data_IF_757864999711
#
_entry.id   IF_757864999711
#
_cell.length_a   1.000
_cell.length_b   1.000
_cell.length_c   1.000
_cell.angle_alpha   90.00
_cell.angle_beta   90.00
_cell.angle_gamma   90.00
#
_symmetry.space_group_name_H-M   'P 1'
#
loop_
_entity.id
_entity.type
_entity.pdbx_description
1 polymer ?
#
# COMPACT_ATOMS: atom_id res chain seq x y z
N UNK A 1 2.61 -20.56 -3.12
CA UNK A 1 1.96 -19.98 -3.82
C UNK A 1 0.76 -20.96 -4.30
N UNK A 2 -0.95 -20.61 -4.03
CA UNK A 2 -1.70 -21.56 -4.42
C UNK A 2 -2.31 -21.17 -5.67
N UNK A 3 -2.56 -21.44 -6.99
CA UNK A 3 -2.94 -21.74 -8.02
C UNK A 3 -4.35 -21.18 -7.82
N UNK A 4 -5.57 -19.85 -7.98
CA UNK A 4 -6.86 -19.99 -7.94
C UNK A 4 -7.28 -20.10 -9.59
N UNK A 5 -6.95 -19.13 -10.65
CA UNK A 5 -7.38 -18.79 -11.69
C UNK A 5 -6.15 -18.33 -12.62
N UNK A 6 -7.13 -18.35 -14.06
CA UNK A 6 -6.49 -17.35 -14.99
C UNK A 6 -7.12 -16.01 -15.29
N UNK A 7 -6.39 -15.38 -15.66
CA UNK A 7 -6.74 -13.74 -16.25
C UNK A 7 -6.93 -13.74 -17.65
N UNK A 8 -7.49 -13.73 -18.63
CA UNK A 8 -7.26 -13.58 -20.19
C UNK A 8 -7.66 -12.16 -20.57
N UNK A 9 -6.75 -11.34 -21.32
CA UNK A 9 -7.08 -10.27 -21.74
C UNK A 9 -7.24 -10.33 -23.62
N UNK A 10 -8.35 -10.22 -23.66
CA UNK A 10 -8.74 -10.82 -25.32
C UNK A 10 -9.16 -9.84 -26.18
N UNK A 11 -9.90 -8.74 -25.93
CA UNK A 11 -10.32 -7.12 -26.54
C UNK A 11 -9.84 -5.87 -26.50
N UNK A 12 -9.62 -5.49 -27.62
CA UNK A 12 -9.01 -3.99 -27.68
C UNK A 12 -10.01 -3.08 -26.91
N UNK A 13 -9.65 -1.69 -26.84
CA UNK A 13 -10.52 -0.53 -26.58
C UNK A 13 -11.30 -0.17 -27.70
N UNK A 14 -12.57 0.22 -27.59
CA UNK A 14 -13.59 0.90 -28.79
C UNK A 14 -13.00 2.23 -28.72
N UNK A 15 -12.98 2.86 -27.50
CA UNK A 15 -12.99 4.22 -27.27
C UNK A 15 -12.29 4.06 -25.97
N UNK A 16 -11.00 4.87 -25.84
CA UNK A 16 -9.94 5.29 -24.99
C UNK A 16 -10.41 5.56 -23.87
N UNK A 17 -10.91 7.60 -24.31
CA UNK A 17 -11.75 7.79 -22.99
C UNK A 17 -12.70 8.06 -22.07
N UNK A 18 -13.83 7.06 -22.91
CA UNK A 18 -14.49 6.40 -22.29
C UNK A 18 -14.21 4.92 -21.46
N UNK A 19 -13.72 3.86 -22.27
CA UNK A 19 -13.45 2.71 -21.48
C UNK A 19 -11.93 2.80 -20.91
N UNK A 20 -10.88 3.99 -20.35
CA UNK A 20 -9.77 4.21 -19.38
C UNK A 20 -10.01 5.21 -18.80
N UNK A 21 -10.22 6.66 -19.70
CA UNK A 21 -9.42 7.85 -18.70
C UNK A 21 -10.97 8.07 -18.01
N UNK A 22 -11.83 7.06 -17.92
CA UNK A 22 -13.05 7.28 -17.23
C UNK A 22 -13.72 5.90 -16.43
N UNK A 23 -12.52 5.32 -16.20
CA UNK A 23 -12.85 3.72 -15.64
C UNK A 23 -12.11 4.31 -13.99
N UNK A 24 -12.96 3.88 -12.67
CA UNK A 24 -12.94 4.37 -11.72
C UNK A 24 -12.49 2.89 -10.80
N UNK A 25 -11.24 2.63 -10.30
CA UNK A 25 -11.25 1.29 -9.50
C UNK A 25 -10.74 2.27 -8.17
N UNK A 26 -11.53 1.09 -7.09
CA UNK A 26 -11.71 1.36 -6.03
C UNK A 26 -11.47 -0.02 -5.07
N UNK A 27 -10.39 0.25 -4.47
CA UNK A 27 -10.52 -0.55 -2.92
C UNK A 27 -11.52 -0.98 -1.91
N UNK A 28 -12.16 -0.22 -1.87
CA UNK A 28 -13.97 -0.05 -1.40
C UNK A 28 -14.78 -0.79 -1.95
N UNK A 29 -14.76 -1.75 -3.75
CA UNK A 29 -15.65 -1.93 -4.04
C UNK A 29 -15.61 -3.42 -4.31
N UNK A 30 -16.44 -4.00 -2.99
CA UNK A 30 -15.84 -5.24 -2.56
C UNK A 30 -17.18 -6.45 -3.55
N UNK A 31 -16.98 -7.39 -3.22
CA UNK A 31 -18.13 -8.02 -3.83
C UNK A 31 -18.82 -9.08 -1.66
N UNK A 32 -19.43 -9.76 -1.56
CA UNK A 32 -19.57 -10.63 -0.38
C UNK A 32 -18.87 -11.56 -0.30
N UNK A 33 -18.11 -12.12 0.70
CA UNK A 33 -16.73 -12.85 0.76
C UNK A 33 -15.71 -12.45 0.57
N UNK A 34 -15.45 -10.99 0.14
CA UNK A 34 -14.49 -10.40 0.20
C UNK A 34 -14.54 -9.62 0.97
N UNK A 35 -13.39 -9.06 2.10
CA UNK A 35 -13.33 -8.63 2.98
C UNK A 35 -12.08 -8.03 3.25
N UNK A 36 -11.87 -6.58 3.82
CA UNK A 36 -10.95 -5.85 4.21
C UNK A 36 -10.17 -6.16 5.12
N UNK A 37 -8.49 -6.25 5.01
CA UNK A 37 -7.72 -6.41 6.46
C UNK A 37 -7.68 -4.93 7.22
N UNK A 38 -7.05 -5.72 8.61
CA UNK A 38 -6.73 -4.51 9.39
C UNK A 38 -5.45 -3.65 8.80
N UNK A 39 -5.16 -3.72 7.97
CA UNK A 39 -3.84 -2.58 6.84
C UNK A 39 -4.31 -0.82 6.71
N UNK A 40 -3.18 -0.39 7.52
CA UNK A 40 -3.68 0.78 7.11
C UNK A 40 -3.80 1.58 6.04
N UNK A 41 -2.89 0.62 5.20
CA UNK A 41 -2.48 1.45 3.62
C UNK A 41 -3.79 0.34 2.93
N UNK A 42 -4.21 -0.07 3.05
CA UNK A 42 -5.51 -0.56 2.30
C UNK A 42 -6.62 0.18 2.76
N UNK A 43 -6.36 0.69 3.93
CA UNK A 43 -7.70 1.27 5.23
C UNK A 43 -7.97 2.89 4.57
N UNK A 44 -6.69 3.36 3.98
CA UNK A 44 -7.16 4.77 3.32
C UNK A 44 -7.44 5.13 2.22
N UNK A 45 -7.03 3.86 0.95
CA UNK A 45 -7.03 4.09 -0.47
C UNK A 45 -8.63 4.08 -0.67
N UNK A 46 -9.45 3.40 0.51
CA UNK A 46 -10.99 3.04 0.05
C UNK A 46 -11.57 4.07 0.13
N UNK A 47 -11.47 5.13 0.58
CA UNK A 47 -12.13 6.62 0.71
C UNK A 47 -11.97 7.78 -0.50
N UNK A 48 -10.28 7.36 -0.70
CA UNK A 48 -9.97 8.51 -1.96
C UNK A 48 -9.98 8.32 -3.47
N UNK A 49 -11.43 8.25 -3.60
CA UNK A 49 -12.08 8.48 -5.51
C UNK A 49 -13.00 9.60 -5.89
N UNK A 50 -12.68 10.40 -6.41
CA UNK A 50 -13.13 11.82 -7.08
C UNK A 50 -12.79 12.45 -8.18
N UNK A 51 -12.17 11.92 -9.07
CA UNK A 51 -11.90 12.72 -9.86
C UNK A 51 -13.41 12.88 -11.21
N UNK A 52 -14.36 11.87 -11.46
CA UNK A 52 -15.14 11.62 -12.35
C UNK A 52 -16.60 12.24 -12.10
N UNK A 53 -16.77 12.39 -11.25
CA UNK A 53 -18.18 13.07 -10.41
C UNK A 53 -18.68 11.76 -9.60
N UNK A 54 -19.92 12.12 -9.21
CA UNK A 54 -20.66 11.60 -7.80
C UNK A 54 -21.74 10.19 -8.38
N UNK A 55 -21.94 10.32 -9.78
CA UNK A 55 -22.63 9.34 -10.60
C UNK A 55 -21.57 8.40 -11.60
N UNK A 56 -20.45 8.30 -11.06
CA UNK A 56 -20.05 7.71 -11.51
C UNK A 56 -19.92 6.10 -12.16
N UNK A 57 -20.77 5.47 -11.45
CA UNK A 57 -21.15 4.28 -11.37
C UNK A 57 -22.40 4.13 -12.80
N UNK A 58 -23.11 4.88 -13.53
CA UNK A 58 -23.69 5.15 -14.27
C UNK A 58 -22.85 4.88 -15.76
N UNK A 59 -21.85 5.64 -15.76
CA UNK A 59 -20.53 5.28 -16.84
C UNK A 59 -20.67 3.71 -17.38
N UNK A 60 -20.45 3.32 -18.63
CA UNK A 60 -20.65 1.93 -19.26
C UNK A 60 -19.33 0.95 -18.32
N UNK A 61 -17.79 1.86 -18.24
CA UNK A 61 -17.08 0.86 -17.80
C UNK A 61 -16.82 0.57 -16.43
N UNK A 62 -17.76 1.75 -15.65
CA UNK A 62 -17.45 1.60 -14.16
C UNK A 62 -19.30 0.82 -13.75
N UNK A 63 -20.35 0.80 -14.35
CA UNK A 63 -21.36 0.35 -14.03
C UNK A 63 -21.49 -1.38 -13.81
N UNK A 64 -22.16 -1.75 -12.74
CA UNK A 64 -22.08 -3.22 -12.19
C UNK A 64 -23.04 -4.33 -13.24
N UNK A 65 -22.66 -3.94 -14.77
CA UNK A 65 -23.88 -4.55 -15.58
C UNK A 65 -24.37 -6.06 -15.22
N UNK A 66 -23.80 -6.54 -14.32
CA UNK A 66 -23.44 -8.04 -13.84
C UNK A 66 -24.80 -8.33 -12.59
N UNK A 67 -24.64 -6.82 -11.60
CA UNK A 67 -26.10 -7.10 -10.68
C UNK A 67 -27.06 -7.35 -10.62
N UNK A 68 -27.77 -8.27 -10.02
CA UNK A 68 -28.93 -8.73 -10.51
C UNK A 68 -29.93 -8.15 -9.95
N UNK A 69 -29.50 -6.91 -9.18
CA UNK A 69 -30.02 -5.55 -8.35
C UNK A 69 -29.25 -4.11 -8.06
N UNK A 70 -29.47 -3.46 -8.89
CA UNK A 70 -28.73 -1.94 -8.20
C UNK A 70 -29.67 -1.33 -7.93
N UNK A 71 -29.62 -1.41 -6.06
CA UNK A 71 -30.80 -0.22 -5.53
C UNK A 71 -29.94 0.65 -4.77
N UNK A 72 -29.15 1.76 -5.02
CA UNK A 72 -28.49 2.56 -4.36
C UNK A 72 -29.31 3.43 -3.43
N UNK A 73 -28.80 4.03 -2.53
CA UNK A 73 -29.86 4.80 -1.53
C UNK A 73 -29.62 6.14 -2.09
N UNK A 74 -28.30 6.37 -2.98
CA UNK A 74 -28.26 7.95 -3.88
C UNK A 74 -29.32 8.46 -4.65
N UNK A 75 -29.83 9.41 -4.05
CA UNK A 75 -30.90 10.26 -4.76
C UNK A 75 -29.93 11.49 -5.65
N UNK A 76 -30.04 12.14 -6.76
CA UNK A 76 -30.04 13.38 -8.04
C UNK A 76 -28.25 12.75 -8.32
N UNK A 77 -28.06 14.26 -8.08
CA UNK A 77 -26.33 14.14 -8.33
C UNK A 77 -26.08 14.84 -10.14
N UNK A 78 -25.06 15.56 -10.02
CA UNK A 78 -24.86 15.77 -11.57
C UNK A 78 -24.72 14.72 -12.66
N UNK A 79 -25.47 14.99 -14.03
CA UNK A 79 -25.36 13.90 -14.73
C UNK A 79 -25.96 12.69 -14.46
N UNK A 80 -27.12 12.76 -13.68
CA UNK A 80 -27.82 11.83 -13.71
C UNK A 80 -28.25 11.36 -15.05
N UNK A 81 -28.63 10.32 -15.16
CA UNK A 81 -28.88 9.56 -16.66
C UNK A 81 -29.49 8.41 -16.33
N UNK A 82 -29.91 7.15 -15.02
CA UNK A 82 -30.54 6.64 -14.60
C UNK A 82 -31.79 7.02 -14.20
N UNK A 83 -32.73 6.46 -15.71
CA UNK A 83 -34.49 7.14 -14.53
C UNK A 83 -34.60 7.03 -13.35
N UNK A 84 -34.73 8.03 -12.54
CA UNK A 84 -34.59 8.13 -11.38
C UNK A 84 -35.50 6.82 -10.54
N UNK A 85 -34.31 6.06 -10.11
CA UNK A 85 -34.81 4.32 -10.14
C UNK A 85 -36.12 5.05 -8.60
N UNK A 86 -37.13 4.56 -8.31
CA UNK A 86 -38.26 4.84 -7.79
C UNK A 86 -37.62 4.87 -5.86
N UNK A 87 -38.32 6.11 -5.28
CA UNK A 87 -38.28 6.35 -4.45
C UNK A 87 -38.20 5.59 -3.37
N UNK A 88 -37.92 3.83 -3.15
CA UNK A 88 -38.35 2.99 -3.02
C UNK A 88 -37.76 3.18 -1.59
N UNK A 89 -38.53 3.19 0.38
CA UNK A 89 -38.14 3.32 1.22
C UNK A 89 -37.08 2.02 1.70
N UNK A 90 -36.08 2.44 2.35
CA UNK A 90 -34.76 1.49 2.59
C UNK A 90 -34.71 1.97 4.00
N UNK A 91 -35.09 0.97 5.09
CA UNK A 91 -34.04 0.57 6.19
C UNK A 91 -32.68 0.81 6.70
N UNK A 92 -32.04 1.59 6.96
CA UNK A 92 -30.72 1.44 7.66
C UNK A 92 -30.47 0.71 8.56
N UNK A 93 -29.88 -0.64 8.42
CA UNK A 93 -29.40 -1.04 10.39
C UNK A 93 -27.64 -1.46 9.81
N UNK A 94 -26.88 -1.03 10.51
CA UNK A 94 -25.70 -1.64 11.03
C UNK A 94 -24.85 -1.01 12.26
N UNK A 95 -25.23 -2.09 13.25
CA UNK A 95 -24.06 -1.84 14.36
C UNK A 95 -22.81 -2.43 14.75
N UNK A 96 -22.08 -2.34 13.83
CA UNK A 96 -20.72 -2.30 14.18
C UNK A 96 -19.87 -1.33 13.80
N UNK A 97 -19.74 -1.20 15.29
CA UNK A 97 -18.48 -0.32 15.47
C UNK A 97 -17.06 -0.70 14.96
N UNK A 98 -16.53 0.07 14.45
CA UNK A 98 -15.20 -0.04 14.24
C UNK A 98 -14.30 -0.56 15.23
N UNK A 99 -13.23 -1.61 14.86
CA UNK A 99 -12.49 -2.33 16.27
C UNK A 99 -11.35 -1.43 16.11
N UNK A 100 -10.56 -0.27 17.46
CA UNK A 100 -9.65 0.25 17.61
C UNK A 100 -8.34 -0.28 17.11
N UNK A 101 -7.76 0.62 15.86
CA UNK A 101 -6.88 0.20 15.22
C UNK A 101 -5.33 -0.57 15.95
N UNK A 102 -4.80 -1.25 15.89
CA UNK A 102 -3.83 -1.52 16.45
C UNK A 102 -2.35 -1.24 16.42
N UNK A 103 -2.37 -0.05 15.19
CA UNK A 103 -1.08 0.17 14.71
C UNK A 103 -0.02 0.92 15.67
N UNK A 104 1.44 0.13 15.76
CA UNK A 104 2.41 0.02 16.75
C UNK A 104 3.48 0.13 15.61
N UNK A 105 4.42 1.27 15.47
CA UNK A 105 5.81 1.07 14.98
C UNK A 105 6.41 0.21 15.79
N UNK A 106 6.85 -0.50 15.44
CA UNK A 106 7.72 -2.02 16.42
C UNK A 106 9.13 -1.51 16.55
N UNK A 107 9.85 -0.60 15.59
CA UNK A 107 10.79 0.42 15.92
C UNK A 107 11.90 -0.85 16.00
N UNK A 108 12.07 -1.90 15.27
CA UNK A 108 12.96 -2.92 15.25
C UNK A 108 13.90 -3.03 14.25
N UNK A 109 15.14 -3.40 14.40
CA UNK A 109 16.01 -3.91 13.36
C UNK A 109 15.38 -5.31 12.73
N UNK A 110 14.72 -6.05 12.81
CA UNK A 110 13.58 -7.22 11.90
C UNK A 110 13.37 -6.08 10.61
N UNK A 111 13.32 -4.49 10.58
CA UNK A 111 12.24 -3.83 9.76
C UNK A 111 13.42 -3.75 8.28
N UNK A 112 14.59 -4.25 8.22
CA UNK A 112 15.39 -4.55 6.80
C UNK A 112 15.62 -6.03 6.49
N UNK A 113 14.82 -7.01 7.66
CA UNK A 113 15.41 -8.02 7.61
C UNK A 113 14.99 -9.18 5.88
N UNK A 114 13.67 -8.51 5.72
CA UNK A 114 12.79 -9.24 4.04
C UNK A 114 13.82 -8.12 3.06
N UNK A 115 14.44 -7.08 3.27
CA UNK A 115 15.41 -6.40 2.20
C UNK A 115 16.58 -7.44 2.15
N UNK A 116 17.13 -7.65 3.44
CA UNK A 116 18.59 -8.16 3.64
C UNK A 116 18.25 -9.63 2.66
N UNK A 117 17.28 -10.41 3.16
CA UNK A 117 16.96 -11.86 2.42
C UNK A 117 16.91 -11.61 0.91
N UNK A 118 15.77 -10.48 0.48
CA UNK A 118 15.86 -10.13 -1.07
C UNK A 118 17.60 -10.12 -1.60
N UNK A 119 17.90 -8.86 -1.09
CA UNK A 119 19.45 -8.98 -1.53
C UNK A 119 20.26 -10.13 -2.09
N UNK A 120 20.53 -10.96 -0.52
CA UNK A 120 21.60 -11.91 -0.43
C UNK A 120 20.99 -12.93 -1.34
N UNK A 121 19.69 -13.49 -1.46
CA UNK A 121 18.83 -15.30 -1.75
C UNK A 121 18.13 -14.60 -3.06
N UNK A 122 17.62 -13.56 -3.36
CA UNK A 122 16.94 -13.30 -4.59
C UNK A 122 17.44 -12.42 -5.50
N UNK A 123 18.13 -11.37 -5.72
CA UNK A 123 18.68 -11.02 -6.64
C UNK A 123 20.02 -11.52 -7.14
N UNK A 124 20.45 -11.62 -8.72
CA UNK A 124 21.65 -12.19 -9.24
C UNK A 124 22.96 -11.00 -9.01
N UNK A 125 23.90 -10.99 -9.08
CA UNK A 125 25.00 -9.91 -8.93
C UNK A 125 24.72 -9.11 -10.04
N UNK A 126 24.12 -9.26 -11.24
CA UNK A 126 24.00 -8.44 -12.01
C UNK A 126 22.75 -7.19 -11.48
N UNK A 127 22.05 -7.95 -11.20
CA UNK A 127 20.67 -7.27 -10.63
C UNK A 127 21.34 -6.31 -9.38
N UNK A 128 21.99 -6.67 -8.50
CA UNK A 128 23.03 -6.26 -7.30
C UNK A 128 23.38 -4.69 -8.31
N UNK A 129 24.34 -4.72 -8.65
CA UNK A 129 25.37 -4.03 -10.21
C UNK A 129 24.33 -3.23 -10.36
N UNK A 130 23.05 -3.25 -11.16
CA UNK A 130 22.19 -2.21 -11.76
C UNK A 130 21.61 -1.35 -10.40
N UNK A 131 21.70 -2.54 -8.99
CA UNK A 131 20.82 -1.46 -8.08
C UNK A 131 21.39 -0.83 -7.54
N UNK A 132 22.65 -0.76 -7.36
CA UNK A 132 23.43 0.45 -6.75
C UNK A 132 23.84 1.23 -7.98
N UNK A 133 23.91 1.33 -8.86
CA UNK A 133 23.60 1.76 -9.80
C UNK A 133 22.56 3.54 -10.28
N UNK A 134 21.79 2.34 -10.11
CA UNK A 134 20.37 3.03 -10.32
C UNK A 134 19.74 3.94 -8.69
N UNK A 135 20.77 3.69 -7.79
CA UNK A 135 20.60 3.97 -6.68
C UNK A 135 21.54 5.75 -6.50
N UNK A 136 22.97 5.31 -7.05
CA UNK A 136 23.55 6.26 -6.72
C UNK A 136 23.57 7.57 -7.96
N UNK A 137 23.00 7.08 -9.09
CA UNK A 137 22.44 8.10 -10.35
C UNK A 137 21.44 8.62 -9.71
N UNK A 138 20.50 8.69 -8.72
CA UNK A 138 19.91 9.68 -8.03
C UNK A 138 20.17 10.28 -7.05
N UNK A 139 20.63 9.97 -6.35
CA UNK A 139 21.55 9.54 -4.77
C UNK A 139 22.47 11.25 -4.76
N UNK A 140 23.08 11.04 -6.03
CA UNK A 140 24.09 11.98 -6.88
C UNK A 140 23.46 13.84 -6.37
N UNK A 141 22.21 13.22 -7.00
CA UNK A 141 21.51 15.12 -7.23
C UNK A 141 21.06 15.54 -5.53
N UNK A 142 21.48 14.66 -4.21
CA UNK A 142 21.02 15.25 -3.37
C UNK A 142 21.62 16.30 -2.89
N UNK A 143 21.46 17.64 -2.32
CA UNK A 143 22.97 18.39 -2.24
C UNK A 143 23.19 18.02 -0.42
N UNK A 144 22.01 17.81 0.13
CA UNK A 144 22.49 18.18 1.25
C UNK A 144 22.74 16.15 1.98
N UNK A 145 24.48 16.48 2.77
CA UNK A 145 25.06 15.19 2.64
C UNK A 145 24.76 14.34 3.79
N UNK A 146 23.60 15.49 4.44
CA UNK A 146 22.85 14.37 5.93
C UNK A 146 22.17 13.58 5.28
N UNK A 147 21.47 13.76 4.22
CA UNK A 147 20.13 13.03 3.51
C UNK A 147 20.87 11.56 3.12
N UNK A 148 22.19 12.19 2.00
CA UNK A 148 23.27 11.03 1.89
C UNK A 148 23.51 10.06 2.97
N UNK A 149 24.01 10.60 4.10
CA UNK A 149 24.36 10.08 4.86
C UNK A 149 23.11 8.58 5.75
N UNK A 150 21.88 9.55 6.10
CA UNK A 150 21.15 8.52 6.67
C UNK A 150 20.61 7.88 5.82
N UNK A 151 20.30 7.67 3.94
CA UNK A 151 19.94 6.94 3.54
C UNK A 151 20.91 5.79 3.71
N UNK A 152 22.13 5.94 2.89
CA UNK A 152 23.37 5.17 3.14
C UNK A 152 23.34 4.16 4.32
N UNK A 153 23.44 4.88 6.03
CA UNK A 153 22.83 4.44 6.91
C UNK A 153 21.78 3.17 7.22
N UNK A 154 20.46 3.41 6.16
CA UNK A 154 19.51 2.48 6.22
C UNK A 154 20.04 1.03 5.41
N UNK A 155 20.79 1.68 4.50
CA UNK A 155 21.26 0.67 3.19
C UNK A 155 22.32 -0.30 3.75
N UNK A 156 23.07 0.37 4.62
CA UNK A 156 24.22 -0.41 5.77
C UNK A 156 23.53 -1.37 6.55
N UNK A 157 22.37 -1.02 7.17
CA UNK A 157 21.59 -2.30 7.87
C UNK A 157 20.46 -3.36 7.07
N UNK A 158 20.57 -2.78 5.73
CA UNK A 158 20.42 -4.08 4.67
C UNK A 158 21.58 -5.09 4.39
N UNK A 159 22.41 -4.42 4.12
CA UNK A 159 23.80 -5.23 3.36
C UNK A 159 24.62 -4.26 3.60
N UNK A 160 26.15 -4.66 4.21
CA UNK A 160 27.28 -3.88 3.85
C UNK A 160 28.00 -3.42 2.96
N UNK A 161 28.00 -4.35 1.69
CA UNK A 161 28.28 -4.47 0.61
C UNK A 161 27.85 -3.86 -0.43
N UNK A 162 25.91 -3.49 -0.16
CA UNK A 162 25.10 -2.51 -0.94
C UNK A 162 25.52 -1.28 -1.03
N UNK A 163 25.79 -0.86 0.31
CA UNK A 163 25.93 0.80 1.06
C UNK A 163 27.54 0.63 0.30
N UNK A 164 28.33 0.43 0.54
CA UNK A 164 29.73 0.21 -0.01
C UNK A 164 29.46 0.52 -1.61
N UNK A 165 28.88 -0.49 -2.44
CA UNK A 165 28.65 -0.20 -4.14
C UNK A 165 28.15 1.11 -4.50
N UNK A 166 27.10 1.71 -3.69
CA UNK A 166 26.68 2.75 -3.63
C UNK A 166 27.66 3.98 -3.55
N UNK A 167 28.22 4.03 -2.35
CA UNK A 167 29.14 4.98 -1.77
C UNK A 167 29.91 5.00 -3.07
N UNK A 168 30.76 3.98 -3.27
CA UNK A 168 31.97 4.10 -4.34
C UNK A 168 31.62 4.72 -5.67
N UNK A 169 30.45 5.02 -5.80
CA UNK A 169 29.78 5.22 -7.15
C UNK A 169 29.55 6.75 -7.13
N UNK A 170 29.83 7.14 -5.93
CA UNK A 170 28.98 8.61 -5.76
C UNK A 170 29.98 9.56 -6.55
N UNK A 171 29.96 10.86 -7.10
CA UNK A 171 31.23 11.52 -7.53
C UNK A 171 31.86 12.16 -6.89
N UNK A 172 31.47 12.41 -5.45
CA UNK A 172 32.56 13.06 -4.59
C UNK A 172 31.64 12.87 -3.26
N UNK A 173 32.07 11.93 -2.40
CA UNK A 173 31.46 11.30 -1.00
C UNK A 173 31.69 12.76 -0.41
N UNK A 174 31.31 13.57 0.57
CA UNK A 174 31.67 14.70 1.29
C UNK A 174 31.57 13.72 2.51
N UNK A 175 31.45 12.27 3.01
CA UNK A 175 31.23 11.50 3.89
C UNK A 175 32.56 10.72 4.10
N UNK A 176 32.81 9.93 5.03
CA UNK A 176 33.72 8.97 5.69
C UNK A 176 32.81 7.70 5.71
N UNK A 177 32.74 7.17 4.78
CA UNK A 177 32.30 5.77 5.58
C UNK A 177 31.95 4.90 6.33
N UNK A 178 32.76 5.34 7.44
CA UNK A 178 32.65 5.24 9.39
C UNK A 178 31.40 5.94 9.48
N UNK A 179 31.55 7.40 9.19
CA UNK A 179 30.21 8.10 10.14
C UNK A 179 29.21 7.14 9.56
N UNK A 180 28.82 6.48 8.27
CA UNK A 180 27.77 5.91 7.47
C UNK A 180 27.22 4.38 9.21
N UNK A 181 28.36 3.77 9.56
CA UNK A 181 28.44 2.81 9.72
C UNK A 181 27.91 2.90 11.26
N UNK A 182 28.45 4.30 12.02
CA UNK A 182 27.94 4.74 13.20
C UNK A 182 26.65 5.20 13.32
N UNK A 183 26.03 5.95 12.22
CA UNK A 183 24.92 6.01 11.91
C UNK A 183 23.84 5.21 11.74
N UNK A 184 24.19 3.69 11.03
CA UNK A 184 23.26 2.33 10.96
C UNK A 184 23.04 1.80 12.26
N UNK A 185 23.27 2.32 13.48
CA UNK A 185 23.62 1.64 14.49
C UNK A 185 22.14 1.96 15.45
N UNK A 186 21.88 3.16 15.06
CA UNK A 186 20.20 3.21 15.62
C UNK A 186 19.33 4.28 14.54
N UNK A 187 19.60 3.72 13.15
CA UNK A 187 18.58 4.05 11.50
C UNK A 187 16.96 3.67 11.84
N UNK A 188 17.35 2.39 12.86
CA UNK A 188 16.11 1.71 12.91
C UNK A 188 15.31 2.50 13.78
N UNK A 189 15.15 3.41 14.54
CA UNK A 189 14.62 4.45 15.40
C UNK A 189 14.07 5.36 14.90
N UNK A 190 14.89 6.01 13.57
CA UNK A 190 14.47 7.33 13.32
C UNK A 190 13.25 7.59 13.20
N UNK A 191 12.60 8.89 13.57
CA UNK A 191 11.20 9.24 13.13
C UNK A 191 10.34 8.66 13.57
N UNK A 192 10.49 7.61 14.76
CA UNK A 192 9.65 6.68 15.75
C UNK A 192 9.29 7.22 16.77
N UNK A 193 8.35 8.22 17.19
CA UNK A 193 7.29 8.25 18.06
C UNK A 193 7.43 7.29 18.98
N UNK A 194 8.21 7.38 20.63
CA UNK A 194 8.12 6.01 21.33
C UNK A 194 6.76 5.96 22.36
N UNK A 195 5.61 7.19 22.02
CA UNK A 195 4.79 6.94 22.48
C UNK A 195 3.29 5.71 21.38
N UNK A 196 3.83 5.39 20.55
CA UNK A 196 3.26 4.95 19.07
C UNK A 196 3.99 3.31 19.07
N UNK A 197 4.71 2.99 19.73
CA UNK A 197 5.28 1.47 19.88
C UNK A 197 4.77 0.87 20.78
N UNK A 198 4.68 -0.33 20.02
CA UNK A 198 4.12 -1.49 20.77
C UNK A 198 4.67 -1.84 22.48
N UNK A 199 3.57 -1.61 23.57
CA UNK A 199 4.38 -2.13 25.04
C UNK A 199 3.82 -3.53 25.27
N UNK A 200 5.02 -4.10 25.94
CA UNK A 200 4.88 -6.08 26.66
C UNK A 200 3.09 -5.66 27.31
N UNK A 201 2.15 -6.10 26.40
CA UNK A 201 0.97 -6.30 26.82
C UNK A 201 -0.10 -5.49 25.76
N UNK A 202 0.26 -4.79 24.90
CA UNK A 202 -0.49 -4.04 23.99
C UNK A 202 -1.06 -5.56 23.00
N UNK A 203 -1.18 -6.16 23.03
CA UNK A 203 -1.43 -7.45 21.82
C UNK A 203 -2.80 -7.58 21.55
N UNK A 204 -3.66 -6.22 20.95
CA UNK A 204 -4.99 -6.41 21.17
C UNK A 204 -5.61 -7.36 19.55
N UNK A 205 -5.14 -8.75 19.86
CA UNK A 205 -5.61 -9.86 19.47
C UNK A 205 -6.70 -9.97 19.50
N UNK A 206 -7.83 -9.99 19.28
CA UNK A 206 -8.88 -10.54 19.71
C UNK A 206 -9.09 -11.91 19.73
N UNK A 207 -8.87 -12.71 20.62
CA UNK A 207 -9.30 -14.07 20.93
C UNK A 207 -10.09 -14.81 19.61
N UNK A 208 -9.94 -15.40 18.85
CA UNK A 208 -10.52 -16.70 17.84
C UNK A 208 -11.49 -17.24 18.56
N UNK A 209 -12.67 -16.92 18.58
CA UNK A 209 -14.23 -17.47 19.30
C UNK A 209 -13.64 -19.15 19.58
N UNK A 210 -13.97 -20.12 20.99
CA UNK A 210 -13.43 -21.50 20.39
C UNK A 210 -14.63 -22.19 19.54
N UNK A 211 -15.51 -20.92 19.51
CA UNK A 211 -17.13 -21.56 18.54
C UNK A 211 -17.40 -21.18 16.96
N UNK A 212 -18.11 -21.31 16.04
CA UNK A 212 -17.92 -21.07 14.80
C UNK A 212 -19.20 -20.14 15.15
N UNK A 213 -19.20 -18.86 14.59
CA UNK A 213 -19.69 -17.46 15.24
C UNK A 213 -21.10 -17.48 14.31
N UNK A 214 -20.73 -18.23 13.12
CA UNK A 214 -21.41 -17.79 11.23
C UNK A 214 -21.47 -19.12 10.67
N UNK A 215 -22.66 -19.41 10.38
CA UNK A 215 -23.33 -21.35 9.74
C UNK A 215 -23.25 -22.29 10.71
N UNK A 216 -24.76 -22.20 11.27
CA UNK A 216 -25.22 -23.57 11.19
C UNK A 216 -25.48 -24.04 10.08
#
# INVERSE_FOLDING_TARGET
MQEFSRLLLSKNLENFHRDVEQAALSAGRLIPSIENSLDPLLQFPMFFYHRIGVNLQQIPVNCPFMAKSYASLTFDGQMRTDAKHAEAPCVVNNNIVSRRSPYWHEGKKNDHEQATQHWSKTMTEQQRKNTSLNTSKYLKFVIYSEIQENYLAQVYNISPDYAQSVYDLLPKPHLAFDKVKERAVDAHLWYKEKKFRSTEGSKLAGMSPSFPVYGA
#
